data_IF_747766292788
#
_entry.id   IF_747766292788
#
_cell.length_a   1.000
_cell.length_b   1.000
_cell.length_c   1.000
_cell.angle_alpha   90.00
_cell.angle_beta   90.00
_cell.angle_gamma   90.00
#
_symmetry.space_group_name_H-M   'P 1'
#
loop_
_entity.id
_entity.type
_entity.pdbx_description
1 polymer ?
#
# COMPACT_ATOMS: atom_id res chain seq x y z
N UNK A 1 17.05 -18.81 -9.86
CA UNK A 1 17.28 -18.53 -8.40
C UNK A 1 17.29 -19.05 -7.41
N UNK A 2 17.90 -19.13 -6.53
CA UNK A 2 17.95 -19.72 -5.04
C UNK A 2 16.98 -19.49 -4.43
N UNK A 3 16.41 -20.02 -4.06
CA UNK A 3 14.84 -20.69 -3.50
C UNK A 3 14.97 -19.44 -1.66
N UNK A 4 14.36 -18.32 -1.75
CA UNK A 4 14.27 -17.39 -0.47
C UNK A 4 13.76 -18.35 0.47
N UNK A 5 14.60 -17.84 1.88
CA UNK A 5 14.70 -19.38 3.07
C UNK A 5 13.30 -18.98 3.58
N UNK A 6 12.35 -17.95 3.81
CA UNK A 6 10.89 -17.54 3.86
C UNK A 6 10.27 -18.55 2.67
N UNK A 7 10.83 -18.74 1.61
CA UNK A 7 9.76 -19.64 0.60
C UNK A 7 10.08 -20.71 0.44
N UNK A 8 10.87 -21.38 1.43
CA UNK A 8 11.41 -23.05 0.95
C UNK A 8 10.20 -23.91 1.45
N UNK A 9 9.16 -23.57 2.38
CA UNK A 9 8.10 -24.85 2.66
C UNK A 9 7.29 -24.59 1.61
N UNK A 10 6.72 -23.41 0.85
CA UNK A 10 6.11 -23.08 0.14
C UNK A 10 6.39 -23.69 -1.30
N UNK A 11 7.48 -23.63 -1.85
CA UNK A 11 8.45 -23.74 -2.59
C UNK A 11 8.03 -25.48 -2.86
N UNK A 12 8.49 -26.44 -1.76
CA UNK A 12 8.57 -27.65 -1.68
C UNK A 12 7.01 -28.25 -1.72
N UNK A 13 6.02 -27.58 -1.50
CA UNK A 13 4.53 -27.83 -1.75
C UNK A 13 4.06 -27.51 -2.99
N UNK A 14 4.45 -26.47 -3.61
CA UNK A 14 4.01 -25.89 -5.28
C UNK A 14 4.88 -27.32 -5.98
N UNK A 15 5.70 -27.62 -5.88
CA UNK A 15 6.73 -28.45 -6.49
C UNK A 15 6.16 -30.14 -6.57
N UNK A 16 5.51 -30.43 -5.38
CA UNK A 16 4.90 -31.62 -5.63
C UNK A 16 3.27 -31.58 -6.06
N UNK A 17 2.13 -30.54 -5.91
CA UNK A 17 1.55 -30.18 -6.65
C UNK A 17 1.50 -30.14 -8.41
N UNK A 18 2.79 -29.31 -8.51
CA UNK A 18 3.26 -29.19 -10.14
C UNK A 18 4.61 -29.33 -9.83
N UNK A 19 4.88 -30.66 -10.21
CA UNK A 19 6.37 -31.10 -10.63
C UNK A 19 7.32 -30.55 -12.04
N UNK A 20 6.90 -30.34 -12.93
CA UNK A 20 7.55 -29.61 -14.06
C UNK A 20 7.43 -28.37 -14.04
N UNK A 21 6.79 -27.37 -13.12
CA UNK A 21 6.14 -26.28 -13.69
C UNK A 21 7.75 -25.00 -12.68
N UNK A 22 8.22 -24.17 -13.53
CA UNK A 22 9.44 -23.46 -13.77
C UNK A 22 9.03 -22.08 -12.58
N UNK A 23 9.57 -22.22 -11.02
CA UNK A 23 9.66 -21.54 -10.35
C UNK A 23 10.63 -20.10 -10.61
N UNK A 24 9.60 -18.92 -10.25
CA UNK A 24 10.29 -17.55 -10.43
C UNK A 24 10.03 -17.11 -8.67
N UNK A 25 11.29 -17.08 -8.12
CA UNK A 25 10.62 -15.64 -6.68
C UNK A 25 11.14 -14.33 -7.46
N UNK A 26 10.14 -13.39 -7.29
CA UNK A 26 10.26 -11.55 -7.36
C UNK A 26 9.68 -11.14 -6.40
N UNK A 27 10.41 -10.05 -5.68
CA UNK A 27 9.11 -9.51 -4.33
C UNK A 27 7.98 -8.42 -5.14
N UNK A 28 7.14 -8.67 -4.13
CA UNK A 28 5.51 -7.87 -4.12
C UNK A 28 5.93 -6.92 -5.33
N UNK A 29 6.49 -6.07 -4.75
CA UNK A 29 7.09 -4.77 -5.60
C UNK A 29 7.61 -4.85 -7.34
N UNK A 30 7.79 -5.53 -7.51
CA UNK A 30 8.32 -5.93 -8.82
C UNK A 30 7.33 -6.74 -9.74
N UNK A 31 6.57 -7.15 -8.98
CA UNK A 31 5.35 -8.00 -9.42
C UNK A 31 4.03 -7.23 -9.73
N UNK A 32 4.15 -5.86 -8.85
CA UNK A 32 3.19 -4.56 -8.95
C UNK A 32 3.34 -4.39 -10.33
N UNK A 33 5.01 -3.57 -10.41
CA UNK A 33 5.65 -3.18 -11.52
C UNK A 33 5.24 -3.93 -13.03
N UNK A 34 5.67 -5.10 -12.56
CA UNK A 34 5.15 -6.28 -14.10
C UNK A 34 3.58 -6.30 -14.47
N UNK A 35 2.56 -6.25 -13.43
CA UNK A 35 1.39 -6.02 -13.76
C UNK A 35 0.66 -4.81 -14.42
N UNK A 36 1.15 -4.04 -13.73
CA UNK A 36 1.10 -2.66 -14.13
C UNK A 36 1.56 -2.40 -15.91
N UNK A 37 3.06 -2.57 -16.10
CA UNK A 37 3.62 -1.85 -17.52
C UNK A 37 4.11 -2.57 -18.25
N UNK A 38 3.69 -4.26 -17.59
CA UNK A 38 4.20 -5.24 -18.66
C UNK A 38 5.88 -5.25 -18.88
N UNK A 39 6.38 -4.79 -20.15
CA UNK A 39 7.53 -4.77 -20.12
C UNK A 39 8.00 -3.46 -20.83
N UNK A 40 7.52 -2.43 -20.43
CA UNK A 40 7.38 -0.73 -20.48
C UNK A 40 8.12 -0.29 -19.14
N UNK A 41 8.66 0.76 -19.11
CA UNK A 41 8.90 1.89 -18.31
C UNK A 41 7.73 2.28 -17.43
N UNK A 42 7.92 2.51 -16.01
CA UNK A 42 6.87 3.36 -15.05
C UNK A 42 7.53 3.21 -14.03
N UNK A 43 6.64 4.42 -13.22
CA UNK A 43 6.73 3.93 -11.67
C UNK A 43 5.72 2.95 -11.12
N UNK A 44 5.52 2.13 -10.12
CA UNK A 44 4.84 0.97 -9.68
C UNK A 44 4.71 1.72 -8.23
N UNK A 45 3.55 1.71 -7.51
CA UNK A 45 3.18 2.18 -6.17
C UNK A 45 2.41 1.03 -6.00
N UNK A 46 2.74 0.53 -4.52
CA UNK A 46 1.69 -0.56 -4.15
C UNK A 46 1.34 0.51 -2.80
N UNK A 47 0.01 0.17 -2.69
CA UNK A 47 -1.10 0.92 -1.94
C UNK A 47 -2.23 0.22 -1.02
N UNK A 48 -1.63 -0.35 -0.34
CA UNK A 48 -2.48 -1.22 0.89
C UNK A 48 -2.64 -1.12 1.80
N UNK A 49 -1.92 -1.63 3.40
CA UNK A 49 -2.13 -1.97 4.85
C UNK A 49 -0.80 -0.93 4.71
N UNK A 50 0.50 -1.38 3.74
CA UNK A 50 1.52 -0.38 3.28
C UNK A 50 1.22 0.26 2.63
N UNK A 51 2.71 0.75 2.26
CA UNK A 51 3.26 1.55 1.30
C UNK A 51 4.37 1.02 0.09
N UNK A 52 4.52 1.33 -0.88
CA UNK A 52 5.94 0.96 -1.42
C UNK A 52 6.05 1.19 -2.79
N UNK A 53 7.34 1.77 -3.57
CA UNK A 53 7.14 2.44 -4.92
C UNK A 53 8.70 1.82 -5.15
N UNK A 54 8.48 1.92 -6.26
CA UNK A 54 9.87 2.37 -7.22
C UNK A 54 9.84 2.29 -9.13
N UNK A 55 10.96 2.43 -9.16
CA UNK A 55 10.62 2.63 -10.77
C UNK A 55 11.59 2.06 -11.54
N UNK A 56 10.75 1.44 -12.36
CA UNK A 56 11.10 0.20 -13.18
C UNK A 56 10.96 0.40 -14.27
N UNK A 57 12.04 -0.32 -15.36
CA UNK A 57 13.06 0.15 -16.24
C UNK A 57 12.32 -1.22 -17.83
N UNK A 58 10.60 -1.50 -17.52
CA UNK A 58 10.33 -2.76 -18.22
C UNK A 58 11.26 -3.99 -17.79
N UNK A 59 12.23 -4.83 -17.04
CA UNK A 59 12.44 -5.88 -16.53
C UNK A 59 12.45 -5.77 -15.32
N UNK A 60 13.25 -4.81 -14.35
CA UNK A 60 14.23 -4.77 -13.62
C UNK A 60 13.81 -3.78 -12.64
N UNK A 61 13.76 -3.55 -11.41
CA UNK A 61 13.21 -1.94 -9.83
C UNK A 61 15.23 -1.90 -10.71
N UNK A 62 15.19 -0.26 -11.45
CA UNK A 62 16.15 0.32 -10.57
C UNK A 62 16.88 1.52 -10.01
N UNK A 63 15.48 1.85 -9.17
CA UNK A 63 15.18 2.69 -7.72
C UNK A 63 14.38 2.44 -7.12
N UNK A 64 14.59 2.45 -5.79
CA UNK A 64 13.25 2.26 -4.60
C UNK A 64 13.48 3.26 -3.95
N UNK A 65 12.39 4.03 -3.80
CA UNK A 65 12.28 4.84 -2.16
C UNK A 65 11.99 4.04 -1.35
N UNK A 66 12.99 3.32 -0.07
CA UNK A 66 12.44 2.91 0.97
C UNK A 66 11.11 3.13 1.69
N UNK A 67 10.01 2.03 1.84
CA UNK A 67 8.77 2.18 2.11
C UNK A 67 9.39 2.67 4.36
N UNK A 68 10.29 2.10 4.60
CA UNK A 68 10.60 2.01 5.84
C UNK A 68 9.64 1.48 7.17
N UNK A 69 8.14 0.90 6.45
CA UNK A 69 7.43 -0.05 6.52
C UNK A 69 6.49 0.56 8.10
N UNK A 70 5.64 0.22 8.79
CA UNK A 70 4.45 0.99 10.08
C UNK A 70 5.10 2.36 10.86
N UNK A 71 6.05 1.41 11.30
CA UNK A 71 6.49 2.52 12.38
C UNK A 71 7.22 3.74 11.42
N UNK A 72 8.59 3.48 10.33
CA UNK A 72 9.08 5.30 9.70
C UNK A 72 8.60 5.58 8.40
N UNK A 73 7.22 4.80 8.49
CA UNK A 73 7.13 5.26 6.81
C UNK A 73 5.53 4.37 6.33
N UNK A 74 5.57 4.07 5.51
CA UNK A 74 3.91 3.42 4.90
C UNK A 74 3.07 4.69 4.47
N UNK A 75 3.78 5.62 3.94
CA UNK A 75 2.96 7.13 4.07
C UNK A 75 1.88 6.68 2.80
N UNK A 76 0.41 7.27 3.03
CA UNK A 76 -0.48 6.96 2.02
C UNK A 76 -0.92 5.72 2.56
N UNK A 77 -0.50 4.79 2.99
CA UNK A 77 -0.64 3.61 3.57
C UNK A 77 -2.01 3.14 4.65
N UNK A 78 -2.94 2.42 4.63
CA UNK A 78 -4.15 2.40 5.41
C UNK A 78 -3.43 2.24 7.24
N UNK A 79 -2.47 1.62 7.33
CA UNK A 79 -1.87 1.14 8.80
C UNK A 79 -1.05 2.98 8.74
N UNK A 80 -0.46 3.45 8.18
CA UNK A 80 0.14 5.04 8.60
C UNK A 80 -1.80 5.60 8.94
N UNK A 81 -2.36 5.64 8.49
CA UNK A 81 -3.67 6.20 8.37
C UNK A 81 -4.22 6.11 9.67
N UNK A 82 -4.45 4.81 10.02
CA UNK A 82 -4.72 4.18 11.61
C UNK A 82 -3.97 4.60 12.57
N UNK A 83 -2.77 4.90 12.08
CA UNK A 83 -1.30 4.98 13.28
C UNK A 83 -1.82 6.33 13.81
N UNK A 84 -2.07 7.51 12.70
CA UNK A 84 -2.40 9.00 12.80
C UNK A 84 -3.23 8.85 14.07
N UNK A 85 -4.77 8.16 12.99
CA UNK A 85 -5.81 8.34 13.77
C UNK A 85 -5.99 8.03 15.22
N UNK A 86 -5.30 6.94 15.43
CA UNK A 86 -5.06 6.23 17.00
C UNK A 86 -4.27 6.85 17.78
N UNK A 87 -2.99 7.54 17.37
CA UNK A 87 -2.03 8.54 18.27
C UNK A 87 -3.31 9.70 18.49
N UNK A 88 -4.28 10.13 18.05
CA UNK A 88 -4.96 11.65 17.97
C UNK A 88 -5.88 10.96 18.69
N UNK A 89 -6.96 10.13 19.07
CA UNK A 89 -7.75 9.45 19.56
C UNK A 89 -7.32 9.19 21.04
N UNK A 90 -6.49 8.89 21.07
CA UNK A 90 -5.38 8.57 22.69
C UNK A 90 -5.07 9.83 23.30
N UNK A 91 -5.27 10.41 22.76
CA UNK A 91 -4.74 12.39 22.94
C UNK A 91 -5.75 12.97 22.95
N UNK A 92 -7.49 12.69 23.01
CA UNK A 92 -8.69 13.55 22.77
C UNK A 92 -8.66 14.41 21.53
N UNK A 93 -7.66 14.29 20.75
CA UNK A 93 -7.98 15.26 19.62
C UNK A 93 -8.98 14.85 18.31
N UNK A 94 -9.54 13.63 18.46
CA UNK A 94 -10.02 13.48 17.64
C UNK A 94 -11.75 14.25 17.83
N UNK A 95 -12.69 14.85 17.15
CA UNK A 95 -13.39 15.48 17.10
C UNK A 95 -14.39 14.63 17.82
N UNK A 96 -15.58 14.45 18.87
CA UNK A 96 -17.04 14.60 18.81
C UNK A 96 -17.96 14.75 17.81
N UNK A 97 -18.77 13.87 17.71
CA UNK A 97 -19.14 12.68 17.69
C UNK A 97 -18.16 11.37 17.33
N UNK A 98 -17.21 11.57 16.74
CA UNK A 98 -16.07 10.47 15.67
C UNK A 98 -15.82 9.84 16.60
N UNK A 99 -14.83 10.46 18.01
CA UNK A 99 -14.21 9.39 18.87
C UNK A 99 -15.22 8.97 19.68
N UNK A 100 -16.75 9.46 20.43
CA UNK A 100 -17.81 8.43 20.77
C UNK A 100 -17.75 7.59 20.01
N UNK A 101 -18.12 7.60 18.42
CA UNK A 101 -18.49 6.27 18.30
C UNK A 101 -17.35 5.49 17.73
N UNK A 102 -16.26 6.21 17.30
CA UNK A 102 -15.08 4.35 17.59
C UNK A 102 -14.66 4.36 18.72
N UNK A 103 -14.62 4.77 20.17
CA UNK A 103 -14.96 4.11 21.23
C UNK A 103 -15.93 3.20 21.66
N UNK A 104 -16.89 3.12 21.00
CA UNK A 104 -17.82 2.08 20.91
C UNK A 104 -18.03 0.60 19.87
N UNK A 105 -16.93 1.11 18.89
CA UNK A 105 -17.32 0.01 17.55
C UNK A 105 -16.23 -0.72 18.35
N UNK A 106 -15.03 -0.35 18.87
CA UNK A 106 -13.58 -0.58 19.00
C UNK A 106 -13.08 -0.63 20.57
N UNK A 107 -12.34 -1.74 20.85
CA UNK A 107 -11.70 -2.25 22.22
C UNK A 107 -10.99 -1.02 22.17
N UNK A 108 -10.57 0.53 22.95
CA UNK A 108 -9.82 1.31 22.98
C UNK A 108 -9.14 1.63 24.21
N UNK A 109 -9.17 0.58 24.95
CA UNK A 109 -8.45 0.65 26.29
C UNK A 109 -7.05 0.72 26.00
N UNK A 110 -6.27 1.99 26.99
CA UNK A 110 -5.09 2.21 26.35
C UNK A 110 -4.07 0.57 26.30
N UNK A 111 -4.41 0.07 27.59
CA UNK A 111 -3.04 -0.92 27.62
C UNK A 111 -3.56 -2.18 26.50
N UNK A 112 -4.59 -2.46 26.23
CA UNK A 112 -5.25 -3.10 25.11
C UNK A 112 -4.76 -2.31 23.40
N UNK A 113 -4.57 -0.98 23.47
CA UNK A 113 -3.75 -0.66 22.25
C UNK A 113 -2.30 -0.92 22.01
N UNK A 114 -1.67 -0.53 23.36
CA UNK A 114 -0.30 -0.33 23.67
C UNK A 114 -0.04 -2.27 23.54
N UNK A 115 -0.37 -2.82 23.72
CA UNK A 115 -0.19 -4.47 23.72
C UNK A 115 -0.50 -4.97 22.11
N UNK A 116 -1.73 -4.19 21.26
CA UNK A 116 -1.13 -4.86 20.17
C UNK A 116 -0.57 -4.03 19.11
N UNK A 117 -0.42 -2.76 19.41
CA UNK A 117 0.88 -1.84 18.40
C UNK A 117 2.27 -2.28 18.63
N UNK A 118 2.61 -3.24 19.72
CA UNK A 118 4.13 -2.75 20.57
C UNK A 118 4.37 -4.18 20.31
N UNK A 119 3.50 -5.38 20.53
CA UNK A 119 3.48 -7.15 21.16
C UNK A 119 2.61 -7.86 20.40
N UNK A 120 2.12 -7.13 19.12
CA UNK A 120 0.88 -7.91 18.66
C UNK A 120 1.38 -8.43 17.47
N UNK A 121 0.94 -9.78 16.70
CA UNK A 121 1.85 -10.45 15.94
C UNK A 121 1.59 -9.71 14.46
N UNK A 122 0.51 -8.89 14.32
CA UNK A 122 0.77 -7.76 13.27
C UNK A 122 0.14 -6.47 13.47
N UNK A 123 1.03 -6.02 13.88
CA UNK A 123 0.64 -4.56 14.26
C UNK A 123 0.14 -3.27 12.97
N UNK A 124 0.89 -3.41 11.87
CA UNK A 124 0.33 -2.82 10.80
C UNK A 124 -0.79 -3.50 10.40
N UNK A 125 -1.83 -4.40 10.44
CA UNK A 125 -2.69 -5.15 9.94
C UNK A 125 -3.34 -4.66 11.09
N UNK A 126 -3.49 -4.67 12.25
CA UNK A 126 -4.04 -4.00 13.76
C UNK A 126 -4.81 -2.35 13.45
N UNK A 127 -3.79 -1.34 13.03
CA UNK A 127 -3.54 -0.34 12.90
C UNK A 127 -4.19 0.20 11.29
N UNK A 128 -4.23 -0.34 10.23
CA UNK A 128 -4.93 -0.75 9.66
C UNK A 128 -6.45 -0.93 8.93
N UNK A 129 -6.85 -1.79 10.26
CA UNK A 129 -8.24 -2.41 10.22
C UNK A 129 -8.97 -1.27 10.79
N UNK A 130 -8.63 0.00 11.29
CA UNK A 130 -9.43 1.50 11.66
C UNK A 130 -9.44 2.17 10.33
N UNK A 131 -8.74 2.00 9.41
CA UNK A 131 -9.11 2.81 7.16
C UNK A 131 -10.53 3.02 7.55
N UNK A 132 -10.90 1.65 7.44
CA UNK A 132 -12.25 1.40 6.82
C UNK A 132 -13.70 2.59 7.96
N UNK A 133 -13.35 2.68 8.90
CA UNK A 133 -14.07 3.24 10.02
C UNK A 133 -13.50 4.99 9.81
N UNK A 134 -12.34 5.01 9.68
CA UNK A 134 -11.52 6.41 8.99
C UNK A 134 -12.81 7.11 8.01
N UNK A 135 -12.29 6.43 7.10
CA UNK A 135 -12.93 6.55 5.77
C UNK A 135 -14.36 6.82 5.58
N UNK A 136 -15.33 6.42 6.15
CA UNK A 136 -17.21 6.75 6.55
C UNK A 136 -16.76 8.02 6.83
N UNK A 137 -16.03 8.51 7.78
CA UNK A 137 -16.10 10.02 8.23
C UNK A 137 -15.55 10.79 7.68
N UNK A 138 -15.06 10.67 6.33
CA UNK A 138 -14.38 11.34 5.64
C UNK A 138 -14.88 12.64 5.23
N UNK A 139 -16.25 12.55 4.06
CA UNK A 139 -17.01 13.35 3.82
C UNK A 139 -17.70 14.03 4.87
N UNK A 140 -17.73 13.75 6.39
CA UNK A 140 -18.92 14.43 7.84
C UNK A 140 -17.93 14.98 8.15
N UNK A 141 -16.59 15.04 8.60
CA UNK A 141 -15.86 14.92 9.25
C UNK A 141 -14.42 15.92 8.85
N UNK A 142 -14.36 17.21 8.75
CA UNK A 142 -13.04 18.00 8.56
C UNK A 142 -11.97 17.32 8.91
N UNK A 143 -11.75 17.18 10.60
CA UNK A 143 -10.73 16.78 10.95
C UNK A 143 -10.13 15.30 9.71
N UNK A 144 -11.16 14.11 9.98
CA UNK A 144 -11.01 13.43 8.88
C UNK A 144 -10.76 13.51 7.63
N UNK A 145 -11.06 14.55 7.15
CA UNK A 145 -11.02 14.61 5.66
C UNK A 145 -9.46 15.65 5.36
N UNK A 146 -9.04 16.11 6.63
CA UNK A 146 -7.41 16.31 6.68
C UNK A 146 -6.60 15.43 6.78
N UNK A 147 -6.82 14.64 7.40
CA UNK A 147 -5.96 13.37 8.57
C UNK A 147 -5.78 12.51 7.09
N UNK A 148 -6.82 11.88 5.91
CA UNK A 148 -6.62 11.56 5.09
C UNK A 148 -6.25 12.14 3.69
N UNK A 149 -6.50 13.37 3.53
CA UNK A 149 -5.38 14.03 2.58
C UNK A 149 -4.57 13.87 2.84
N UNK A 150 -3.86 14.31 3.96
CA UNK A 150 -2.66 14.67 4.27
C UNK A 150 -2.02 13.11 4.47
N UNK A 151 -2.29 11.90 4.69
CA UNK A 151 -2.02 10.88 4.65
C UNK A 151 -1.47 10.57 3.10
N UNK A 152 -2.71 10.91 2.17
CA UNK A 152 -1.83 10.51 1.03
C UNK A 152 -1.01 11.72 0.34
N UNK A 153 -1.30 12.94 0.79
CA UNK A 153 0.25 14.03 0.75
C UNK A 153 1.53 13.31 0.80
N UNK A 154 1.35 12.90 2.14
CA UNK A 154 2.57 12.50 2.56
C UNK A 154 4.06 11.30 1.58
N UNK A 155 2.40 10.45 1.06
CA UNK A 155 3.37 9.27 -0.40
C UNK A 155 3.71 10.43 -1.65
N UNK A 156 2.65 11.51 -1.83
CA UNK A 156 3.90 12.42 -2.90
C UNK A 156 5.06 12.83 -2.30
N UNK A 157 4.68 13.27 -1.30
CA UNK A 157 6.12 14.36 -0.92
C UNK A 157 6.99 13.72 0.07
N UNK A 158 7.22 12.14 0.17
CA UNK A 158 7.81 11.70 0.70
C UNK A 158 8.93 10.67 -0.15
N UNK A 159 7.93 9.75 -1.13
CA UNK A 159 8.20 8.68 -1.66
C UNK A 159 8.20 9.28 -3.59
N UNK A 160 6.80 9.86 -3.61
CA UNK A 160 6.78 9.93 -5.74
C UNK A 160 7.68 10.93 -6.00
N UNK A 161 7.50 12.17 -5.32
CA UNK A 161 8.38 13.57 -5.93
C UNK A 161 10.21 13.13 -5.54
N UNK A 162 10.72 12.35 -5.17
CA UNK A 162 12.09 11.74 -5.46
C UNK A 162 12.11 10.60 -6.58
N UNK A 163 11.27 10.04 -7.54
CA UNK A 163 11.49 9.88 -8.82
C UNK A 163 11.50 10.50 -9.77
N UNK A 164 12.19 10.62 -11.19
CA UNK A 164 12.15 11.43 -11.87
C UNK A 164 10.62 10.65 -13.28
N UNK A 165 9.75 11.54 -12.50
CA UNK A 165 8.37 11.53 -13.36
C UNK A 165 7.98 11.88 -14.41
N UNK A 166 8.52 12.75 -15.28
CA UNK A 166 8.33 13.33 -16.13
C UNK A 166 8.53 12.20 -17.08
N UNK A 167 7.61 12.15 -17.94
CA UNK A 167 7.24 10.79 -19.30
C UNK A 167 7.22 9.49 -18.83
N UNK A 168 7.07 9.43 -17.54
CA UNK A 168 6.85 8.11 -17.05
C UNK A 168 5.31 7.69 -17.11
N UNK A 169 4.54 7.19 -16.85
CA UNK A 169 3.22 6.36 -16.43
C UNK A 169 3.68 6.07 -14.89
N UNK A 170 2.78 6.55 -13.98
CA UNK A 170 2.21 6.04 -12.17
C UNK A 170 1.32 5.63 -12.31
N UNK A 171 1.25 4.00 -11.60
CA UNK A 171 0.63 3.40 -11.45
C UNK A 171 0.27 2.92 -10.31
N UNK A 172 -0.77 2.65 -9.77
CA UNK A 172 -1.15 1.98 -8.16
C UNK A 172 -1.75 0.88 -8.21
N UNK A 173 -0.81 -0.27 -7.37
CA UNK A 173 -1.95 -1.49 -7.46
C UNK A 173 -1.93 -1.72 -5.52
N UNK A 174 -3.17 -2.20 -5.37
CA UNK A 174 -3.54 -2.36 -4.14
C UNK A 174 -4.58 -1.80 -4.12
N UNK A 175 -5.34 -2.93 -3.08
CA UNK A 175 -7.13 -2.34 -2.25
C UNK A 175 -7.41 -1.00 -1.38
N UNK A 176 -6.65 -0.51 -0.71
CA UNK A 176 -7.23 0.62 -0.49
C UNK A 176 -6.67 1.58 -1.03
N UNK A 177 -5.46 1.90 -1.79
CA UNK A 177 -5.26 2.82 -3.41
C UNK A 177 -6.76 3.13 -4.23
N UNK A 178 -7.17 1.44 -4.91
CA UNK A 178 -7.66 1.23 -5.25
C UNK A 178 -9.68 1.87 -4.74
N UNK A 179 -10.02 1.86 -3.07
CA UNK A 179 -10.77 1.47 -2.96
C UNK A 179 -11.20 3.53 -2.58
N UNK A 180 -9.90 3.93 -2.73
CA UNK A 180 -10.16 5.81 -2.14
C UNK A 180 -9.46 6.31 -3.48
N UNK A 181 -9.54 5.67 -4.57
CA UNK A 181 -8.90 6.24 -6.22
C UNK A 181 -9.43 7.81 -6.24
N UNK A 182 -10.47 8.39 -5.96
CA UNK A 182 -10.63 9.26 -6.02
C UNK A 182 -10.19 10.42 -5.64
N UNK A 183 -10.03 10.14 -4.17
CA UNK A 183 -9.04 10.96 -3.05
C UNK A 183 -7.56 11.38 -3.96
N UNK A 184 -7.11 9.87 -4.29
CA UNK A 184 -5.81 9.81 -4.74
C UNK A 184 -5.29 10.52 -5.88
N UNK A 185 -6.53 10.50 -6.16
CA UNK A 185 -6.29 11.34 -8.02
C UNK A 185 -6.17 12.53 -7.89
N UNK A 186 -7.43 13.16 -6.52
CA UNK A 186 -7.13 14.91 -6.45
C UNK A 186 -5.99 15.10 -5.82
N UNK A 187 -5.47 14.02 -4.95
CA UNK A 187 -4.46 14.56 -4.38
C UNK A 187 -2.97 14.57 -5.41
N UNK A 188 -2.87 13.83 -6.07
CA UNK A 188 -1.99 13.54 -7.29
C UNK A 188 -2.01 14.98 -8.06
N UNK A 189 -3.12 15.48 -8.09
CA UNK A 189 -3.51 16.58 -9.09
C UNK A 189 -2.61 17.85 -8.36
N UNK A 190 -2.62 17.88 -7.17
CA UNK A 190 -2.22 18.64 -6.67
C UNK A 190 -0.61 19.24 -6.62
N UNK A 191 0.06 17.31 -6.92
CA UNK A 191 1.70 17.81 -7.07
C UNK A 191 1.78 17.69 -9.07
N UNK A 192 0.69 17.88 -9.67
CA UNK A 192 1.46 17.40 -10.99
C UNK A 192 1.29 16.35 -11.28
N UNK A 193 1.18 15.38 -10.74
CA UNK A 193 1.04 13.80 -10.97
C UNK A 193 0.03 12.69 -11.82
N UNK A 194 0.47 12.96 -12.92
CA UNK A 194 -0.35 11.92 -13.49
C UNK A 194 -0.45 10.44 -13.25
N UNK A 195 -1.26 10.08 -12.52
CA UNK A 195 -1.76 8.36 -12.27
C UNK A 195 -2.01 7.74 -13.24
N UNK A 196 -1.59 6.72 -14.09
CA UNK A 196 -1.82 5.78 -15.37
C UNK A 196 -3.05 4.78 -14.91
N UNK A 197 -2.87 4.69 -14.06
CA UNK A 197 -3.72 3.23 -14.00
C UNK A 197 -4.00 3.13 -12.34
N UNK A 198 -5.03 2.34 -11.59
CA UNK A 198 -5.15 2.01 -10.41
C UNK A 198 -6.25 1.03 -10.29
N UNK A 199 -5.21 -0.26 -10.21
CA UNK A 199 -5.93 -1.76 -9.96
C UNK A 199 -5.79 -1.96 -8.42
N UNK A 200 -7.10 -2.86 -7.98
CA UNK A 200 -7.25 -3.21 -6.60
C UNK A 200 -6.36 -4.60 -6.51
N UNK A 201 -5.71 -5.49 -7.39
CA UNK A 201 -4.75 -6.32 -7.07
C UNK A 201 -4.32 -6.47 -8.64
N UNK A 202 -2.67 -7.29 -8.26
CA UNK A 202 -1.62 -7.63 -9.49
C UNK A 202 -1.71 -8.74 -10.46
N UNK A 203 -2.91 -9.67 -10.02
CA UNK A 203 -3.02 -11.23 -10.66
C UNK A 203 -3.29 -10.85 -12.09
N UNK A 204 -4.07 -10.06 -12.79
CA UNK A 204 -4.65 -9.97 -13.84
C UNK A 204 -3.75 -9.53 -14.64
N UNK A 205 -2.52 -8.32 -14.49
CA UNK A 205 -1.89 -8.19 -14.81
C UNK A 205 -0.21 -8.93 -14.98
N UNK A 206 -0.09 -9.58 -13.89
CA UNK A 206 0.97 -10.54 -13.62
C UNK A 206 0.28 -11.97 -14.55
N UNK A 207 -0.70 -12.27 -15.36
CA UNK A 207 -1.13 -13.61 -16.00
C UNK A 207 -0.92 -13.28 -17.50
N UNK A 208 -1.55 -11.92 -17.44
CA UNK A 208 -0.80 -11.50 -18.93
C UNK A 208 0.30 -11.18 -19.13
N UNK A 209 1.40 -10.25 -18.18
CA UNK A 209 3.01 -10.57 -18.73
C UNK A 209 3.19 -11.99 -18.82
N UNK A 210 2.83 -13.01 -18.58
CA UNK A 210 3.40 -14.14 -18.47
C UNK A 210 2.98 -15.02 -19.43
N UNK A 211 1.67 -14.71 -19.87
CA UNK A 211 1.15 -15.65 -21.36
C UNK A 211 1.92 -14.61 -22.37
N UNK A 212 2.00 -13.27 -22.39
CA UNK A 212 2.89 -12.61 -23.43
C UNK A 212 4.73 -13.02 -23.41
N UNK A 213 4.64 -13.83 -22.49
CA UNK A 213 6.23 -14.41 -22.73
C UNK A 213 6.22 -15.60 -22.82
N UNK A 214 5.31 -16.30 -22.91
CA UNK A 214 5.04 -17.68 -24.02
C UNK A 214 4.78 -17.83 -25.05
N UNK A 215 4.28 -16.29 -25.75
CA UNK A 215 4.31 -16.45 -27.25
C UNK A 215 5.50 -15.65 -28.41
N UNK A 216 6.42 -15.27 -27.46
CA UNK A 216 7.30 -14.95 -27.81
C UNK A 216 8.95 -15.80 -27.82
#
# INVERSE_FOLDING_TARGET
NPVPEGAVRLHGEFMKAFPEAKVAYASDLLAAARALFGRKPGIAVILGTGSNSCEYDGKQIVKNVRSGGFILGDEGGGASLGRQFVSDFLKGIVPEPVASEFASKYDMEYFHVVKNVYRGPSPASYLGSFAPFIMEHYDSCLYVKCLVDNNFRALFERCLLQYDIEGKPVGVVGGFGFAHKEILLRVAQEYGVGISDIVSSPIEGLVKYYIDENEN
#
